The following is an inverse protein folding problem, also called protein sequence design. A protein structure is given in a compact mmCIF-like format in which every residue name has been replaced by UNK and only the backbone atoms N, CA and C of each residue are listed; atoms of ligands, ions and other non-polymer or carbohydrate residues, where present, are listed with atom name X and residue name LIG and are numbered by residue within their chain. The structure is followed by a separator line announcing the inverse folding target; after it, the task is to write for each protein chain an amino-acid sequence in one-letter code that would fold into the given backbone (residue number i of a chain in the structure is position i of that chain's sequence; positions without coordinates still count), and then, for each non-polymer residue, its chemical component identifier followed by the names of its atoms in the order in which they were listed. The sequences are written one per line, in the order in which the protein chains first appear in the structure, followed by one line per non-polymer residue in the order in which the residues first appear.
data_IF_198099405348
#
_entry.id   IF_198099405348
#
_cell.length_a   1.000
_cell.length_b   1.000
_cell.length_c   1.000
_cell.angle_alpha   90.00
_cell.angle_beta   90.00
_cell.angle_gamma   90.00
#
_symmetry.space_group_name_H-M   'P 1'
#
loop_
_entity.id
_entity.type
_entity.pdbx_description
1 polymer ?
#
# COMPACT_ATOMS: atom_id res chain seq x y z
N UNK A 1 -6.40 55.81 11.64
CA UNK A 1 -6.17 55.22 10.55
C UNK A 1 -4.68 55.47 10.43
N UNK A 2 -4.14 54.46 10.40
CA UNK A 2 -2.16 54.73 9.89
C UNK A 2 -2.10 53.26 9.44
N UNK A 3 -2.55 52.96 8.31
CA UNK A 3 -1.92 51.58 7.15
C UNK A 3 -0.42 51.79 7.38
N UNK A 4 0.37 51.06 8.44
CA UNK A 4 1.79 50.79 7.63
C UNK A 4 2.01 49.52 7.07
N UNK A 5 2.23 49.95 5.70
CA UNK A 5 2.54 48.47 4.41
C UNK A 5 3.11 47.70 5.43
N UNK A 6 2.93 46.75 4.94
CA UNK A 6 4.09 45.28 5.27
C UNK A 6 5.18 45.29 4.37
N UNK A 7 6.50 45.60 4.94
CA UNK A 7 7.79 45.42 4.61
C UNK A 7 8.04 44.03 3.43
N UNK A 8 7.45 44.22 2.35
CA UNK A 8 8.32 43.20 1.51
C UNK A 8 9.63 42.33 1.56
N UNK A 9 9.19 40.92 0.95
CA UNK A 9 10.13 40.25 0.52
C UNK A 9 11.94 40.53 1.31
N UNK A 10 11.98 40.20 2.51
CA UNK A 10 12.74 39.69 3.60
C UNK A 10 13.18 38.20 3.06
N UNK A 11 14.37 37.90 2.41
CA UNK A 11 14.92 36.81 2.24
C UNK A 11 15.15 35.94 3.41
N UNK A 12 14.00 35.04 3.93
CA UNK A 12 14.33 34.20 5.16
C UNK A 12 15.79 33.22 5.28
N UNK A 13 16.37 33.60 5.80
CA UNK A 13 17.14 32.73 6.04
C UNK A 13 16.99 31.34 6.11
N UNK A 14 17.73 30.93 5.13
CA UNK A 14 17.55 29.41 4.91
C UNK A 14 17.08 28.56 6.19
N UNK A 15 18.52 29.09 7.50
CA UNK A 15 18.04 28.34 8.81
C UNK A 15 16.48 28.47 9.45
N UNK A 16 15.76 29.65 9.09
CA UNK A 16 14.04 29.59 9.51
C UNK A 16 13.76 29.40 8.55
N UNK A 17 13.82 28.64 7.58
CA UNK A 17 12.89 27.34 6.70
C UNK A 17 12.98 26.25 6.78
N UNK A 18 14.57 25.68 7.59
CA UNK A 18 14.43 24.30 7.81
C UNK A 18 14.08 24.27 9.24
N UNK A 19 14.02 25.33 10.42
CA UNK A 19 13.31 25.10 11.56
C UNK A 19 11.91 25.17 11.57
N UNK A 20 10.89 25.99 10.47
CA UNK A 20 9.98 26.25 10.17
C UNK A 20 9.29 24.54 9.70
N UNK A 21 10.03 23.83 8.79
CA UNK A 21 9.52 22.91 8.25
C UNK A 21 9.93 21.49 9.40
N UNK A 22 11.04 21.56 10.05
CA UNK A 22 10.74 20.78 11.62
C UNK A 22 9.96 20.95 12.38
N UNK A 23 9.42 22.17 12.69
CA UNK A 23 8.38 22.70 13.52
C UNK A 23 6.76 21.82 13.08
N UNK A 24 6.45 22.25 11.87
CA UNK A 24 5.81 21.94 10.71
C UNK A 24 5.42 20.71 11.07
N UNK A 25 6.68 19.36 11.01
CA UNK A 25 6.76 18.01 10.66
C UNK A 25 6.15 17.61 12.27
N UNK A 26 7.11 18.27 13.27
CA UNK A 26 6.69 17.89 14.64
C UNK A 26 5.22 17.45 15.05
N UNK A 27 4.85 19.32 14.66
CA UNK A 27 3.97 19.50 15.00
C UNK A 27 2.63 18.12 14.04
N UNK A 28 2.84 17.75 13.04
CA UNK A 28 2.05 16.83 12.40
C UNK A 28 2.29 15.30 13.17
N UNK A 29 3.77 14.79 13.45
CA UNK A 29 3.74 14.14 13.70
C UNK A 29 2.66 14.06 15.81
N UNK A 30 3.09 14.95 16.36
CA UNK A 30 2.83 14.63 17.50
C UNK A 30 0.92 14.79 17.53
N UNK A 31 0.30 15.51 16.71
CA UNK A 31 -1.28 15.53 16.34
C UNK A 31 -1.65 13.93 16.36
N UNK A 32 -0.64 13.56 15.78
CA UNK A 32 -1.01 11.69 15.53
C UNK A 32 -0.48 10.84 16.39
N UNK A 33 -0.12 11.50 17.33
CA UNK A 33 0.15 10.65 18.44
C UNK A 33 -0.32 10.92 19.91
N UNK A 34 -1.14 9.41 20.26
CA UNK A 34 -2.19 9.76 21.06
C UNK A 34 -1.49 9.96 22.58
N UNK A 35 -1.87 10.22 23.57
CA UNK A 35 -1.41 10.98 24.88
C UNK A 35 -0.60 9.46 25.90
N UNK A 36 -1.73 8.50 24.93
CA UNK A 36 -0.79 7.53 25.81
C UNK A 36 0.59 7.19 25.18
N UNK A 37 0.48 6.77 24.20
CA UNK A 37 1.74 6.57 23.35
C UNK A 37 2.68 7.43 23.52
N UNK A 38 2.34 8.82 23.32
CA UNK A 38 3.54 9.75 24.15
C UNK A 38 4.04 9.75 25.29
N UNK A 39 3.76 9.41 26.52
CA UNK A 39 4.10 8.92 27.94
C UNK A 39 4.44 7.21 27.79
N UNK A 40 4.61 6.44 27.29
CA UNK A 40 5.18 5.73 26.59
C UNK A 40 6.34 5.79 26.35
N UNK A 41 7.15 6.63 25.49
CA UNK A 41 8.37 6.57 24.90
C UNK A 41 8.90 8.21 25.72
N UNK A 42 8.29 8.92 26.15
CA UNK A 42 8.70 10.16 26.80
C UNK A 42 8.53 10.07 28.24
N UNK A 43 9.55 9.53 28.93
CA UNK A 43 9.77 9.76 30.91
C UNK A 43 10.75 9.93 30.68
N UNK A 44 11.53 10.88 31.41
CA UNK A 44 12.39 11.04 32.59
C UNK A 44 13.61 10.34 32.03
N UNK A 45 13.92 8.98 31.89
CA UNK A 45 14.46 8.13 31.63
C UNK A 45 15.07 8.26 29.69
N UNK A 46 14.18 8.94 29.03
CA UNK A 46 14.15 9.13 28.00
C UNK A 46 14.29 10.30 27.26
N UNK A 47 13.88 11.31 28.49
CA UNK A 47 13.95 12.76 27.78
C UNK A 47 15.49 13.16 28.15
N UNK A 48 16.08 12.15 28.50
CA UNK A 48 17.59 12.58 28.60
C UNK A 48 18.84 11.82 27.63
N UNK A 49 18.19 10.58 27.04
CA UNK A 49 18.83 9.95 25.88
C UNK A 49 18.01 9.40 24.86
N UNK A 50 18.19 10.34 24.10
CA UNK A 50 17.62 10.27 22.53
C UNK A 50 17.85 8.49 22.06
N UNK A 51 19.04 8.05 21.85
CA UNK A 51 19.24 6.67 21.69
C UNK A 51 18.17 6.00 22.37
N UNK A 52 17.78 6.33 23.62
CA UNK A 52 16.92 4.65 24.44
C UNK A 52 15.36 5.52 23.61
N UNK A 53 15.18 6.58 23.45
CA UNK A 53 13.81 7.14 22.92
C UNK A 53 13.43 5.93 21.37
N UNK A 54 14.92 6.27 20.28
CA UNK A 54 14.77 6.16 19.24
C UNK A 54 14.56 4.04 19.55
N UNK A 55 15.76 3.77 20.15
CA UNK A 55 15.48 2.19 20.62
C UNK A 55 13.97 1.53 20.66
N UNK A 56 13.37 2.05 21.96
CA UNK A 56 11.79 2.24 22.41
C UNK A 56 10.57 2.33 21.05
N UNK A 57 10.69 3.40 20.32
CA UNK A 57 9.98 3.33 19.31
C UNK A 57 10.46 2.41 17.93
N UNK A 58 11.45 2.33 17.90
CA UNK A 58 11.49 1.27 17.34
C UNK A 58 11.51 -0.37 17.57
N UNK A 59 11.83 -0.71 18.76
CA UNK A 59 11.27 -1.53 19.68
C UNK A 59 9.54 -1.80 19.25
N UNK A 60 8.92 -0.75 19.71
CA UNK A 60 7.38 -0.45 19.22
C UNK A 60 6.41 -0.56 18.20
N UNK A 61 7.10 -0.24 17.41
CA UNK A 61 6.47 0.07 16.05
C UNK A 61 7.55 -0.06 14.86
N UNK A 62 8.30 -1.21 15.08
CA UNK A 62 9.06 -2.56 13.96
C UNK A 62 8.30 -3.02 13.48
N UNK A 63 8.08 -3.49 11.86
CA UNK A 63 7.37 -4.42 11.46
C UNK A 63 7.81 -5.58 11.92
N UNK A 64 8.56 -5.68 12.59
CA UNK A 64 8.89 -7.31 13.09
C UNK A 64 8.23 -7.24 13.79
N UNK A 65 7.36 -7.10 15.37
CA UNK A 65 6.63 -6.95 16.34
C UNK A 65 5.72 -7.74 15.77
N UNK A 66 5.03 -9.00 16.96
CA UNK A 66 4.07 -9.84 16.71
C UNK A 66 3.11 -8.79 16.26
N UNK A 67 2.84 -8.40 16.61
CA UNK A 67 1.30 -7.83 16.43
C UNK A 67 1.16 -6.87 15.25
N UNK A 68 2.22 -6.07 14.57
CA UNK A 68 1.96 -5.27 13.46
C UNK A 68 2.23 -6.79 12.21
N UNK A 69 2.71 -8.04 12.37
CA UNK A 69 3.15 -9.46 12.11
C UNK A 69 1.88 -9.86 11.57
N UNK A 70 0.50 -9.99 13.29
CA UNK A 70 -0.46 -10.18 13.03
C UNK A 70 -1.54 -9.46 12.53
N UNK A 71 -1.62 -8.44 11.91
CA UNK A 71 -2.13 -7.35 11.22
C UNK A 71 -2.25 -7.62 10.11
N UNK A 72 -1.04 -7.41 9.78
CA UNK A 72 -0.55 -7.80 8.33
C UNK A 72 -1.16 -9.21 8.12
N UNK A 73 -1.16 -10.06 8.50
CA UNK A 73 -1.21 -11.36 8.23
C UNK A 73 -3.30 -11.36 7.78
N UNK A 74 -3.94 -10.59 9.06
CA UNK A 74 -5.36 -10.61 9.24
C UNK A 74 -5.95 -9.62 7.83
N UNK A 75 -4.90 -8.80 7.38
CA UNK A 75 -5.43 -7.87 6.59
C UNK A 75 -5.20 -8.62 5.03
N UNK A 76 -4.15 -9.35 4.98
CA UNK A 76 -3.64 -9.90 3.67
C UNK A 76 -4.50 -11.49 3.91
N UNK A 77 -5.17 -11.96 4.83
CA UNK A 77 -6.66 -13.18 4.65
C UNK A 77 -7.90 -12.47 4.46
N UNK A 78 -8.02 -11.20 4.69
CA UNK A 78 -9.18 -10.42 4.35
C UNK A 78 -9.40 -10.19 2.39
N UNK A 79 -8.04 -9.77 1.84
CA UNK A 79 -8.15 -9.53 0.59
C UNK A 79 -8.96 -10.33 -0.05
N UNK A 80 -10.15 -10.28 -0.23
CA UNK A 80 -11.06 -10.39 -1.19
C UNK A 80 -11.38 -10.22 -2.57
N UNK A 81 -11.92 -10.60 -3.53
CA UNK A 81 -12.58 -10.49 -5.12
C UNK A 81 -13.70 -9.99 -4.85
N UNK A 82 -14.23 -8.44 -5.48
CA UNK A 82 -15.14 -7.71 -5.26
C UNK A 82 -15.97 -7.21 -6.46
N UNK A 83 -15.33 -7.98 -7.57
CA UNK A 83 -16.16 -7.66 -9.03
C UNK A 83 -15.17 -6.72 -10.10
N UNK A 84 -14.23 -5.82 -9.07
CA UNK A 84 -13.25 -5.23 -9.66
C UNK A 84 -11.85 -5.71 -10.06
N UNK A 85 -11.40 -6.59 -11.20
CA UNK A 85 -9.90 -7.10 -10.92
C UNK A 85 -8.77 -5.99 -11.44
N UNK A 86 -9.03 -4.99 -11.66
CA UNK A 86 -7.80 -3.82 -11.31
C UNK A 86 -7.81 -3.70 -9.51
N UNK A 87 -9.06 -3.06 -8.74
CA UNK A 87 -8.61 -2.97 -7.42
C UNK A 87 -8.31 -4.45 -6.82
N UNK A 88 -8.23 -5.35 -7.19
CA UNK A 88 -7.91 -6.66 -6.78
C UNK A 88 -6.97 -6.95 -7.04
N UNK A 89 -5.96 -6.34 -7.59
CA UNK A 89 -4.25 -6.77 -7.88
C UNK A 89 -4.10 -6.06 -7.29
N UNK A 90 -4.25 -4.61 -7.36
CA UNK A 90 -3.78 -3.28 -6.84
C UNK A 90 -3.36 -4.02 -5.18
N UNK A 91 -4.86 -3.84 -4.51
CA UNK A 91 -4.71 -4.55 -3.41
C UNK A 91 -3.86 -5.81 -2.72
N UNK A 92 -3.85 -6.53 -3.68
CA UNK A 92 -3.09 -7.84 -3.40
C UNK A 92 -1.65 -7.70 -3.40
N UNK A 93 -1.10 -6.85 -4.33
CA UNK A 93 0.47 -6.08 -4.38
C UNK A 93 0.52 -5.58 -3.08
N UNK A 94 -0.14 -4.55 -2.89
CA UNK A 94 -0.22 -3.81 -1.43
C UNK A 94 0.28 -4.62 -0.46
N UNK A 95 -0.78 -5.68 -0.34
CA UNK A 95 -0.88 -6.84 0.85
C UNK A 95 0.69 -7.57 0.70
N UNK A 96 1.09 -8.19 -0.23
CA UNK A 96 2.42 -8.85 -0.75
C UNK A 96 3.69 -8.13 -0.03
N UNK A 97 3.65 -6.72 -0.74
CA UNK A 97 4.92 -5.55 0.04
C UNK A 97 4.75 -5.56 1.21
N UNK A 98 3.42 -5.41 2.13
CA UNK A 98 3.62 -5.51 3.39
C UNK A 98 3.31 -7.02 4.11
N UNK A 99 3.30 -7.87 3.72
CA UNK A 99 4.03 -9.18 4.16
C UNK A 99 5.29 -8.88 4.43
N UNK A 100 5.90 -8.49 2.99
CA UNK A 100 7.46 -8.77 2.91
C UNK A 100 8.48 -7.93 3.97
N UNK A 101 7.27 -6.62 3.83
CA UNK A 101 8.07 -5.53 4.81
C UNK A 101 7.54 -5.95 6.60
N UNK A 102 7.05 -7.02 7.06
CA UNK A 102 6.95 -7.42 8.22
C UNK A 102 7.85 -9.13 8.09
N UNK A 103 8.14 -9.26 7.20
CA UNK A 103 9.44 -10.71 7.21
C UNK A 103 8.12 -12.06 7.17
N UNK A 104 6.98 -11.70 6.82
CA UNK A 104 6.06 -13.14 6.88
C UNK A 104 6.67 -13.19 5.70
N UNK A 105 6.86 -14.70 5.36
CA UNK A 105 7.83 -15.73 3.73
C UNK A 105 6.36 -16.32 3.48
N UNK A 106 5.60 -16.56 2.59
CA UNK A 106 4.89 -17.47 2.33
C UNK A 106 5.52 -18.02 1.21
N UNK A 107 5.02 -19.29 0.55
CA UNK A 107 5.51 -19.91 -0.06
C UNK A 107 4.53 -19.71 -1.80
N UNK A 108 5.57 -19.76 -2.59
CA UNK A 108 4.74 -18.91 -3.96
C UNK A 108 3.60 -19.94 -4.34
N UNK A 109 3.28 -21.20 -4.39
CA UNK A 109 2.19 -21.75 -4.48
C UNK A 109 0.69 -21.49 -3.28
N UNK A 110 1.58 -20.89 -2.51
CA UNK A 110 -0.15 -20.83 -1.47
C UNK A 110 -0.34 -19.31 -1.72
N UNK A 111 0.12 -18.49 -2.33
CA UNK A 111 0.11 -17.10 -2.60
C UNK A 111 -0.57 -17.14 -3.77
N UNK A 112 -0.31 -17.71 -5.07
CA UNK A 112 -1.19 -18.38 -6.02
C UNK A 112 -2.57 -18.85 -5.39
N UNK A 113 -2.83 -19.75 -5.13
CA UNK A 113 -3.92 -20.72 -4.72
C UNK A 113 -4.87 -19.33 -4.26
N UNK A 114 -4.47 -18.68 -3.15
CA UNK A 114 -5.34 -17.87 -2.04
C UNK A 114 -5.63 -16.37 -3.46
N UNK A 115 -4.83 -16.29 -4.51
CA UNK A 115 -5.02 -15.38 -5.61
C UNK A 115 -5.96 -15.74 -6.53
N UNK A 116 -5.61 -16.98 -6.94
CA UNK A 116 -6.99 -17.57 -8.10
C UNK A 116 -7.66 -17.73 -7.36
N UNK A 117 -7.76 -18.69 -6.25
CA UNK A 117 -9.04 -19.06 -5.21
C UNK A 117 -10.56 -17.88 -5.08
N UNK A 118 -9.61 -16.73 -5.25
CA UNK A 118 -10.98 -15.85 -5.02
C UNK A 118 -11.28 -15.26 -6.20
N UNK A 119 -10.63 -15.43 -7.51
CA UNK A 119 -10.72 -15.03 -8.63
C UNK A 119 -11.89 -16.33 -8.87
N UNK A 120 -11.56 -17.63 -8.76
CA UNK A 120 -12.04 -18.83 -9.53
C UNK A 120 -14.07 -18.64 -8.96
N UNK A 121 -14.38 -17.94 -8.29
CA UNK A 121 -15.73 -17.54 -7.68
C UNK A 121 -16.67 -16.91 -8.73
N UNK A 122 -15.77 -16.20 -9.40
CA UNK A 122 -16.68 -15.28 -10.32
C UNK A 122 -16.44 -16.09 -11.81
N UNK A 123 -18.02 -16.18 -12.46
CA UNK A 123 -18.54 -16.87 -13.54
C UNK A 123 -17.59 -16.55 -15.04
N UNK A 124 -17.17 -15.07 -14.91
CA UNK A 124 -16.60 -14.34 -15.95
C UNK A 124 -15.09 -14.78 -16.00
N UNK A 125 -14.60 -14.83 -14.78
CA UNK A 125 -13.54 -15.11 -14.33
C UNK A 125 -12.86 -16.72 -14.59
N UNK A 126 -13.47 -17.74 -14.68
CA UNK A 126 -13.37 -19.00 -14.31
C UNK A 126 -12.25 -19.40 -15.50
N UNK A 127 -12.41 -19.08 -16.97
CA UNK A 127 -11.50 -20.00 -18.21
C UNK A 127 -10.29 -18.95 -17.66
N UNK A 128 -10.19 -17.80 -17.35
CA UNK A 128 -8.82 -17.05 -17.29
C UNK A 128 -8.19 -17.93 -16.04
N UNK A 129 -8.77 -18.64 -14.60
CA UNK A 129 -8.36 -19.29 -13.66
C UNK A 129 -7.69 -20.59 -14.13
N UNK A 130 -8.53 -21.56 -14.56
CA UNK A 130 -8.19 -22.48 -14.75
C UNK A 130 -7.37 -22.77 -15.87
N UNK A 131 -7.02 -21.41 -17.12
CA UNK A 131 -5.77 -21.37 -17.78
C UNK A 131 -4.37 -21.28 -17.13
N UNK A 132 -4.66 -20.37 -15.74
CA UNK A 132 -3.39 -19.84 -15.30
C UNK A 132 -3.17 -21.16 -14.02
N UNK A 133 -4.11 -21.68 -13.71
CA UNK A 133 -3.85 -23.01 -13.09
C UNK A 133 -3.27 -24.02 -13.75
N UNK A 134 -3.44 -24.22 -14.77
CA UNK A 134 -2.81 -25.20 -15.61
C UNK A 134 -2.03 -25.67 -16.25
N UNK A 135 -0.64 -23.87 -15.64
CA UNK A 135 0.17 -23.11 -16.33
C UNK A 135 1.23 -24.01 -15.28
N UNK A 136 2.21 -24.95 -15.19
CA UNK A 136 2.97 -24.91 -14.01
C UNK A 136 4.37 -24.19 -13.89
N UNK A 137 5.03 -23.57 -14.75
CA UNK A 137 5.62 -22.36 -15.14
C UNK A 137 5.56 -21.24 -13.93
N UNK A 138 4.06 -20.73 -14.31
CA UNK A 138 3.29 -19.65 -13.32
C UNK A 138 3.10 -19.73 -12.23
N UNK A 139 3.10 -21.33 -11.86
CA UNK A 139 2.68 -21.86 -10.19
C UNK A 139 3.96 -21.57 -9.19
N UNK A 140 5.49 -21.02 -9.84
CA UNK A 140 6.84 -21.01 -8.88
C UNK A 140 6.93 -19.42 -9.24
N UNK A 141 6.02 -18.34 -9.88
CA UNK A 141 6.10 -17.30 -9.54
C UNK A 141 4.99 -16.12 -9.63
N UNK A 142 4.30 -15.61 -8.47
CA UNK A 142 3.22 -14.81 -7.98
C UNK A 142 3.07 -14.14 -9.25
N UNK A 143 4.56 -13.33 -9.16
CA UNK A 143 4.54 -11.81 -10.16
C UNK A 143 4.00 -12.53 -11.84
N UNK A 144 4.67 -13.33 -11.77
CA UNK A 144 3.78 -13.58 -13.52
C UNK A 144 2.72 -13.69 -13.76
N UNK A 145 1.88 -14.11 -12.61
CA UNK A 145 0.25 -14.39 -12.39
C UNK A 145 -0.25 -13.39 -12.65
N UNK A 146 0.26 -12.38 -11.90
CA UNK A 146 -0.16 -10.71 -11.71
C UNK A 146 0.04 -9.83 -12.63
N UNK A 147 1.43 -10.47 -13.65
CA UNK A 147 1.16 -9.92 -14.70
C UNK A 147 -0.05 -10.35 -15.46
N UNK A 148 -0.06 -11.53 -15.98
CA UNK A 148 -0.98 -11.58 -17.13
C UNK A 148 -2.19 -11.44 -16.66
N UNK A 149 -2.82 -11.09 -15.31
CA UNK A 149 -4.00 -10.78 -15.19
C UNK A 149 -4.24 -9.29 -15.35
N UNK A 150 -3.15 -8.30 -15.19
CA UNK A 150 -2.87 -6.95 -15.65
C UNK A 150 -3.11 -7.34 -17.07
N UNK A 151 -2.67 -8.31 -17.57
CA UNK A 151 -2.63 -8.03 -19.23
C UNK A 151 -4.12 -8.10 -19.81
N UNK A 152 -5.13 -9.03 -18.54
CA UNK A 152 -6.25 -9.51 -19.02
C UNK A 152 -7.32 -8.24 -18.75
N UNK A 153 -6.69 -7.27 -18.07
CA UNK A 153 -7.61 -6.18 -17.64
C UNK A 153 -7.50 -5.10 -18.72
N UNK A 154 -5.98 -5.07 -19.08
CA UNK A 154 -5.55 -4.22 -20.43
C UNK A 154 -6.53 -4.77 -21.46
N UNK A 155 -6.79 -5.92 -21.60
CA UNK A 155 -7.22 -6.47 -23.04
C UNK A 155 -8.76 -6.24 -22.99
N UNK A 156 -9.66 -6.44 -21.56
CA UNK A 156 -11.25 -6.24 -21.59
C UNK A 156 -11.49 -4.17 -21.82
N UNK A 157 -10.66 -3.23 -20.85
CA UNK A 157 -10.37 -2.33 -21.59
C UNK A 157 -10.43 -1.44 -23.00
N UNK A 158 -9.38 -1.92 -23.61
CA UNK A 158 -9.02 -2.19 -24.67
C UNK A 158 -10.28 -2.13 -25.61
N UNK A 159 -11.26 -3.42 -25.33
CA UNK A 159 -12.08 -3.95 -26.31
C UNK A 159 -13.62 -3.08 -25.69
N UNK A 160 -13.55 -2.50 -24.46
CA UNK A 160 -14.75 -1.53 -24.29
C UNK A 160 -14.51 -0.13 -24.75
N UNK A 161 -13.04 0.03 -25.25
CA UNK A 161 -12.88 1.22 -25.98
C UNK A 161 -12.99 1.03 -26.75
N UNK A 162 -13.24 0.23 -28.58
CA UNK A 162 -13.36 0.35 -29.50
C UNK A 162 -14.65 0.32 -29.82
N UNK A 163 -15.25 1.98 -30.93
CA UNK A 163 -16.62 1.93 -30.78
C UNK A 163 -16.99 1.03 -31.76
N UNK A 164 -18.71 0.30 -31.32
CA UNK A 164 -19.12 -0.61 -32.05
C UNK A 164 -20.02 0.22 -33.17
N UNK A 165 -19.32 1.16 -34.14
CA UNK A 165 -20.44 1.79 -35.07
C UNK A 165 -19.39 2.09 -36.36
N UNK A 166 -19.51 0.96 -37.49
CA UNK A 166 -19.67 0.82 -38.57
C UNK A 166 -20.96 1.07 -39.39
N UNK A 167 -20.71 1.71 -39.81
CA UNK A 167 -22.34 2.06 -40.89
C UNK A 167 -22.65 1.36 -41.65
N UNK A 168 -23.51 0.39 -41.39
CA UNK A 168 -23.90 -0.42 -42.47
C UNK A 168 -24.28 0.57 -43.69
N UNK A 169 -23.24 0.54 -44.74
CA UNK A 169 -23.75 1.35 -45.55
C UNK A 169 -22.57 0.84 -46.45
N UNK A 170 -22.76 -0.35 -47.45
CA UNK A 170 -22.78 -0.79 -48.94
C UNK A 170 -23.29 -1.73 -49.48
N UNK A 171 -24.29 -1.82 -49.81
CA UNK A 171 -25.53 -2.60 -50.48
C UNK A 171 -25.59 -1.46 -52.09
#
# INVERSE_FOLDING_TARGET
MCEKSLPGDATIPATNRWMKAIYDAINIITNKISERVFLEFINLETTERENLLWYKINEQYTSKRAMNRGRSWMDFQRCFYNGNLQSYIDSYITLLMELETVSIKIQNEFLLYSLLGELAGDSNLHQLVETLTLNEELIESPDLILTQLQDYVNLIQFKDSTPTDLPSALV
#
